data_IF_069981240151
#
_entry.id   IF_069981240151
#
_cell.length_a   1.000
_cell.length_b   1.000
_cell.length_c   1.000
_cell.angle_alpha   90.00
_cell.angle_beta   90.00
_cell.angle_gamma   90.00
#
_symmetry.space_group_name_H-M   'P 1'
#
loop_
_entity.id
_entity.type
_entity.pdbx_description
1 polymer ?
#
# COMPACT_ATOMS: atom_id res chain seq x y z
N UNK A 1 -11.26 -21.73 -20.56
CA UNK A 1 -10.67 -21.19 -19.04
C UNK A 1 -10.34 -20.06 -18.89
N UNK A 2 -11.46 -19.14 -17.80
CA UNK A 2 -11.07 -17.81 -17.59
C UNK A 2 -9.69 -18.00 -16.67
N UNK A 3 -8.66 -16.75 -17.21
CA UNK A 3 -7.72 -16.37 -16.54
C UNK A 3 -8.14 -16.19 -14.86
N UNK A 4 -7.50 -16.06 -13.91
CA UNK A 4 -7.51 -15.98 -12.31
C UNK A 4 -7.84 -14.58 -12.58
N UNK A 5 -8.85 -14.55 -11.65
CA UNK A 5 -9.94 -13.16 -11.27
C UNK A 5 -8.48 -12.14 -10.43
N UNK A 6 -7.90 -11.46 -10.71
CA UNK A 6 -7.44 -10.45 -9.68
C UNK A 6 -8.41 -9.97 -8.77
N UNK A 7 -7.87 -9.59 -7.70
CA UNK A 7 -8.40 -9.55 -6.04
C UNK A 7 -9.67 -8.75 -6.44
N UNK A 8 -10.86 -9.63 -5.75
CA UNK A 8 -11.64 -8.26 -6.07
C UNK A 8 -12.05 -7.16 -5.72
N UNK A 9 -12.42 -5.99 -6.67
CA UNK A 9 -12.45 -4.61 -6.68
C UNK A 9 -12.16 -4.01 -5.18
N UNK A 10 -11.55 -3.06 -5.34
CA UNK A 10 -11.45 -2.65 -3.94
C UNK A 10 -11.98 -1.17 -4.65
N UNK A 11 -13.17 -0.60 -3.18
CA UNK A 11 -13.19 0.92 -3.81
C UNK A 11 -12.73 1.83 -4.05
N UNK A 12 -11.48 1.61 -2.94
CA UNK A 12 -10.45 2.76 -2.91
C UNK A 12 -8.91 2.24 -2.69
N UNK A 13 -8.05 2.78 -3.12
CA UNK A 13 -6.39 2.58 -3.30
C UNK A 13 -5.88 3.52 -2.61
N UNK A 14 -5.35 2.97 -1.08
CA UNK A 14 -4.76 4.28 -0.51
C UNK A 14 -2.92 3.86 -0.86
N UNK A 15 -2.05 4.71 -1.41
CA UNK A 15 -0.61 5.11 -2.05
C UNK A 15 -0.07 5.56 -0.82
N UNK A 16 0.57 4.97 0.68
CA UNK A 16 2.12 5.62 1.06
C UNK A 16 3.39 5.81 0.57
N UNK A 17 3.15 6.61 0.25
CA UNK A 17 4.73 7.34 -0.68
C UNK A 17 5.47 7.55 0.31
N UNK A 18 7.01 7.07 0.25
CA UNK A 18 7.60 7.28 1.03
C UNK A 18 8.85 6.12 0.74
N UNK A 19 10.40 6.29 1.26
CA UNK A 19 11.04 5.45 0.65
C UNK A 19 11.75 4.25 1.42
N UNK A 20 12.16 3.27 1.02
CA UNK A 20 12.51 2.22 2.08
C UNK A 20 13.93 2.07 2.50
N UNK A 21 13.81 1.61 3.70
CA UNK A 21 15.42 1.84 4.70
C UNK A 21 15.29 2.30 5.93
N UNK A 22 15.79 1.89 6.68
CA UNK A 22 16.41 2.66 8.02
C UNK A 22 16.51 4.04 8.16
N UNK A 23 17.47 3.96 7.47
CA UNK A 23 17.87 5.51 6.98
C UNK A 23 16.66 6.42 6.96
N UNK A 24 15.53 5.97 6.21
CA UNK A 24 14.71 7.33 5.92
C UNK A 24 13.23 7.08 7.08
N UNK A 25 13.47 6.28 8.36
CA UNK A 25 12.34 6.20 9.26
C UNK A 25 12.52 7.69 10.00
N UNK A 26 11.59 8.77 9.84
CA UNK A 26 11.75 10.20 10.64
C UNK A 26 11.42 11.42 9.82
N UNK A 27 12.38 10.75 8.21
CA UNK A 27 12.12 12.06 7.51
C UNK A 27 10.72 12.80 7.24
N UNK A 28 10.77 13.64 6.58
CA UNK A 28 9.36 14.48 6.04
C UNK A 28 8.82 13.89 4.88
N UNK A 29 9.53 12.67 3.92
CA UNK A 29 9.58 12.12 3.00
C UNK A 29 8.70 10.93 3.77
N UNK A 30 8.37 10.00 4.55
CA UNK A 30 8.38 8.90 5.19
C UNK A 30 6.75 9.04 5.73
N UNK A 31 6.34 9.73 5.71
CA UNK A 31 4.94 10.80 6.21
C UNK A 31 3.58 10.10 5.43
N UNK A 32 3.77 9.74 4.76
CA UNK A 32 2.95 8.35 4.12
C UNK A 32 3.14 7.36 4.34
N UNK A 33 4.30 6.74 4.59
CA UNK A 33 4.26 5.27 5.24
C UNK A 33 3.94 5.56 6.49
N UNK A 34 4.03 6.03 7.62
CA UNK A 34 3.44 6.28 9.17
C UNK A 34 2.24 6.51 8.77
N UNK A 35 1.51 7.42 7.70
CA UNK A 35 0.01 7.38 7.66
C UNK A 35 -0.44 6.08 7.20
N UNK A 36 0.26 5.50 6.46
CA UNK A 36 -0.75 4.17 5.95
C UNK A 36 -0.16 3.08 7.27
N UNK A 37 0.33 3.45 8.27
CA UNK A 37 0.74 2.19 9.20
C UNK A 37 -0.58 2.44 9.94
N UNK A 38 -0.70 3.92 10.72
CA UNK A 38 -2.09 4.53 11.27
C UNK A 38 -3.73 3.91 10.40
N UNK A 39 -3.31 4.00 9.41
CA UNK A 39 -4.51 3.66 8.98
C UNK A 39 -4.51 2.01 8.63
N UNK A 40 -4.06 1.50 8.35
CA UNK A 40 -3.82 -0.06 8.60
C UNK A 40 -4.11 -0.72 9.78
N UNK A 41 -3.58 0.06 10.94
CA UNK A 41 -4.32 -0.22 12.71
C UNK A 41 -5.79 -0.16 12.62
N UNK A 42 -5.72 1.27 12.24
CA UNK A 42 -7.45 1.81 12.32
C UNK A 42 -8.50 0.36 11.81
N UNK A 43 -8.06 0.12 10.59
CA UNK A 43 -8.73 -0.52 9.80
C UNK A 43 -8.73 -2.37 9.77
N UNK A 44 -7.80 -2.15 11.06
CA UNK A 44 -7.76 -3.76 11.35
C UNK A 44 -7.39 -4.52 9.99
N UNK A 45 -6.30 -4.12 9.41
CA UNK A 45 -5.68 -4.93 7.93
C UNK A 45 -4.84 -6.00 8.27
N UNK A 46 -4.77 -7.09 7.49
CA UNK A 46 -3.90 -7.99 7.42
C UNK A 46 -2.58 -7.38 7.24
N UNK A 47 -1.91 -8.34 7.96
CA UNK A 47 -0.10 -7.98 7.32
C UNK A 47 -0.09 -7.74 5.64
N UNK A 48 0.53 -6.34 5.61
CA UNK A 48 1.02 -6.42 3.90
C UNK A 48 2.11 -7.68 3.79
N UNK A 49 1.05 -8.20 2.24
CA UNK A 49 2.19 -8.81 1.95
C UNK A 49 3.08 -7.87 -0.02
N UNK A 50 4.00 -8.44 0.08
CA UNK A 50 5.15 -8.25 -0.92
C UNK A 50 4.25 -8.06 -2.54
N UNK A 51 3.84 -7.01 -3.03
CA UNK A 51 3.18 -7.08 -4.49
C UNK A 51 3.01 -5.71 -4.85
N UNK A 52 3.39 -6.19 -6.39
CA UNK A 52 4.04 -5.06 -7.31
C UNK A 52 4.88 -3.79 -6.83
N UNK A 53 6.22 -4.74 -6.31
CA UNK A 53 7.31 -4.11 -5.89
C UNK A 53 7.43 -3.25 -4.85
N UNK A 54 6.04 -2.96 -3.88
CA UNK A 54 5.95 -2.64 -2.90
C UNK A 54 5.04 -3.79 -1.94
N UNK A 55 4.57 -3.53 -0.36
CA UNK A 55 4.08 -3.99 0.45
C UNK A 55 2.27 -3.56 0.08
N UNK A 56 1.47 -4.23 0.28
CA UNK A 56 -0.08 -3.97 -0.42
C UNK A 56 -0.59 -4.66 1.18
N UNK A 57 -1.41 -4.44 1.56
CA UNK A 57 -2.45 -4.56 2.76
C UNK A 57 -3.66 -4.26 1.85
N UNK A 58 -5.07 -5.42 1.86
CA UNK A 58 -5.86 -5.25 1.61
C UNK A 58 -6.90 -5.85 2.76
N UNK A 59 -8.28 -4.83 2.67
CA UNK A 59 -9.34 -5.15 3.63
C UNK A 59 -10.34 -4.46 3.55
N UNK A 60 -10.97 -4.17 4.57
CA UNK A 60 -12.15 -3.12 4.63
C UNK A 60 -12.21 -1.79 5.85
N UNK A 61 -12.84 -0.82 5.62
CA UNK A 61 -12.66 -0.13 6.41
C UNK A 61 -13.59 -0.51 7.93
N UNK A 62 -14.53 -1.30 7.81
CA UNK A 62 -15.53 -1.99 8.99
C UNK A 62 -16.09 -2.57 8.21
N UNK A 63 -17.03 -3.07 9.32
CA UNK A 63 -18.31 -4.14 8.72
C UNK A 63 -19.07 -2.94 7.96
N UNK A 64 -19.98 -3.80 6.75
CA UNK A 64 -20.16 -3.25 5.92
C UNK A 64 -19.62 -1.51 4.94
N UNK A 65 -18.32 -1.34 5.47
CA UNK A 65 -17.80 -0.92 4.99
C UNK A 65 -17.40 -0.76 3.49
N UNK A 66 -16.30 0.16 2.47
CA UNK A 66 -15.58 0.40 1.49
C UNK A 66 -14.75 -0.85 1.51
N UNK A 67 -14.10 -1.20 0.30
CA UNK A 67 -13.09 -2.45 0.42
C UNK A 67 -11.66 -1.29 0.16
N UNK A 68 -10.95 -1.00 0.95
CA UNK A 68 -9.63 -0.76 0.42
C UNK A 68 -8.09 -1.31 0.48
N UNK A 69 -7.86 -1.09 -0.90
CA UNK A 69 -6.35 -1.40 -0.38
C UNK A 69 -5.12 -0.24 -0.50
N UNK A 70 -3.86 -0.59 1.14
CA UNK A 70 -3.14 0.16 1.04
C UNK A 70 -1.67 -0.37 0.40
N UNK A 71 -1.42 0.90 -0.31
CA UNK A 71 0.25 0.58 -1.16
C UNK A 71 1.23 1.12 -0.42
N UNK A 72 2.11 0.47 0.13
CA UNK A 72 3.48 1.15 0.45
C UNK A 72 4.52 1.00 -0.91
N UNK A 73 4.68 1.33 -1.89
CA UNK A 73 5.77 1.21 -2.82
C UNK A 73 7.38 1.06 -1.74
N UNK A 74 7.90 -0.42 -2.30
CA UNK A 74 9.41 -0.31 -1.74
C UNK A 74 10.56 -0.29 -3.02
N UNK A 75 10.19 0.50 -4.04
CA UNK A 75 11.48 1.54 -4.89
C UNK A 75 11.72 2.55 -3.94
N UNK A 76 13.28 2.41 -4.63
CA UNK A 76 13.49 4.07 -4.24
C UNK A 76 13.00 4.65 -5.39
N UNK A 77 12.88 6.03 -4.13
CA UNK A 77 12.29 7.43 -5.29
C UNK A 77 13.12 7.61 -6.73
N UNK A 78 14.26 6.91 -6.72
CA UNK A 78 15.02 7.12 -8.06
C UNK A 78 14.70 6.60 -9.43
N UNK A 79 13.47 5.45 -9.37
CA UNK A 79 13.18 4.64 -10.29
C UNK A 79 11.58 4.92 -10.31
N UNK A 80 11.11 6.33 -10.30
CA UNK A 80 9.15 6.29 -10.14
C UNK A 80 9.16 6.66 -11.62
N UNK A 81 10.07 6.65 -12.69
CA UNK A 81 10.47 6.41 -14.34
C UNK A 81 10.08 5.13 -14.90
N UNK A 82 10.41 3.95 -13.79
CA UNK A 82 10.00 2.89 -15.12
C UNK A 82 8.74 1.76 -14.63
N UNK A 83 7.35 2.44 -14.03
CA UNK A 83 6.21 2.31 -13.63
C UNK A 83 5.50 2.22 -14.62
N UNK A 84 5.37 3.45 -15.46
CA UNK A 84 4.71 3.61 -16.39
C UNK A 84 5.10 3.44 -17.80
N UNK A 85 4.87 1.99 -18.83
CA UNK A 85 5.05 1.46 -19.41
C UNK A 85 4.53 0.36 -19.61
#
# INVERSE_FOLDING_TARGET
>A
MPLGRAGAPVDWLVVGLGNPGAEYVGTRHNVGFAVAGVLADRWSLPKPKSRYRGLVSEGRTGPGGPRVALLLPQTHMNDAGASVG
#
